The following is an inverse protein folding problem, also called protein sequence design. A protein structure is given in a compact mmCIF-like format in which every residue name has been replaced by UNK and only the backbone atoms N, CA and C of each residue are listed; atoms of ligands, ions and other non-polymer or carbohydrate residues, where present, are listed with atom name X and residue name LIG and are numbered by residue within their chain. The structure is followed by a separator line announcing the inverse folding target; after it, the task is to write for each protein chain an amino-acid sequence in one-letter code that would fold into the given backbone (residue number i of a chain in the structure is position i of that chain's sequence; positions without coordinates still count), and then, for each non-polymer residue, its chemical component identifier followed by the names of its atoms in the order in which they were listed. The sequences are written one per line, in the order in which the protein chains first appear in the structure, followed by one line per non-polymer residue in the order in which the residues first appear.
data_IF_255291904200
#
_entry.id   IF_255291904200
#
_cell.length_a   1.000
_cell.length_b   1.000
_cell.length_c   1.000
_cell.angle_alpha   90.00
_cell.angle_beta   90.00
_cell.angle_gamma   90.00
#
_symmetry.space_group_name_H-M   'P 1'
#
loop_
_entity.id
_entity.type
_entity.pdbx_description
1 polymer ?
#
# COMPACT_ATOMS: atom_id res chain seq x y z
N UNK A 1 -4.83 -0.02 5.12
CA UNK A 1 -4.06 0.99 3.93
C UNK A 1 -4.13 2.27 4.66
N UNK A 2 -2.81 2.27 4.80
CA UNK A 2 -1.92 3.88 4.97
C UNK A 2 -1.38 4.50 3.72
N UNK A 3 -1.82 5.65 3.25
CA UNK A 3 -1.86 6.21 2.15
C UNK A 3 -0.25 7.55 2.57
N UNK A 4 0.75 7.84 2.20
CA UNK A 4 1.34 9.07 2.34
C UNK A 4 2.17 9.61 1.26
N UNK A 5 1.52 11.05 1.17
CA UNK A 5 1.93 11.45 -0.19
C UNK A 5 2.87 13.00 0.32
N UNK A 6 3.88 12.89 0.03
CA UNK A 6 5.11 13.94 0.09
C UNK A 6 5.04 14.71 -1.24
N UNK A 7 5.72 16.11 -0.96
CA UNK A 7 6.09 16.60 -2.06
C UNK A 7 7.91 16.54 -2.30
N UNK A 8 8.19 16.36 -3.43
CA UNK A 8 8.80 15.84 -4.17
C UNK A 8 9.92 16.74 -5.32
N UNK A 9 9.03 17.67 -5.65
CA UNK A 9 9.53 19.14 -6.16
C UNK A 9 8.29 19.63 -7.17
N UNK A 10 8.60 20.43 -8.07
CA UNK A 10 7.67 20.93 -9.26
C UNK A 10 6.95 19.88 -9.53
N UNK A 11 5.30 19.36 -9.80
CA UNK A 11 4.95 18.52 -10.13
C UNK A 11 5.04 17.41 -10.10
N UNK A 12 5.89 16.81 -8.67
CA UNK A 12 6.30 15.65 -8.38
C UNK A 12 5.87 15.52 -7.27
N UNK A 13 5.30 13.92 -6.45
CA UNK A 13 4.79 13.54 -5.13
C UNK A 13 5.48 12.78 -5.30
N UNK A 14 6.51 12.19 -4.00
CA UNK A 14 6.88 11.12 -3.52
C UNK A 14 5.26 10.27 -2.52
N UNK A 15 4.97 8.90 -3.13
CA UNK A 15 4.03 8.60 -2.78
C UNK A 15 4.46 6.76 -1.98
N UNK A 16 4.06 6.39 -0.75
CA UNK A 16 4.09 5.54 0.04
C UNK A 16 2.62 4.88 -0.21
N UNK A 17 3.46 3.51 -0.09
CA UNK A 17 1.77 2.70 0.55
C UNK A 17 2.11 1.59 1.67
N UNK A 18 1.72 1.58 2.99
CA UNK A 18 1.29 0.45 3.74
C UNK A 18 0.38 -0.30 4.43
N UNK A 19 0.61 -1.45 4.61
CA UNK A 19 -0.48 -2.56 5.46
C UNK A 19 0.19 -2.47 6.83
N UNK A 20 -1.11 -2.35 7.66
CA UNK A 20 -0.36 -2.67 9.28
C UNK A 20 -1.47 -3.46 9.29
N UNK A 21 -0.56 -4.68 9.96
CA UNK A 21 -1.43 -5.81 10.11
C UNK A 21 -1.38 -5.73 12.25
N UNK A 22 -1.03 -5.21 12.52
CA UNK A 22 -0.23 -4.95 14.13
C UNK A 22 -1.86 -5.36 14.87
N UNK A 23 -3.11 -4.46 14.30
CA UNK A 23 -4.23 -4.65 15.11
C UNK A 23 -4.50 -6.00 14.68
N UNK A 24 -4.40 -7.13 14.33
CA UNK A 24 -5.23 -8.25 13.95
C UNK A 24 -4.21 -9.08 15.11
N UNK A 25 -5.26 -9.45 16.25
CA UNK A 25 -5.31 -9.91 17.25
C UNK A 25 -6.02 -11.06 17.04
N UNK A 26 -7.04 -11.03 16.16
CA UNK A 26 -8.19 -12.85 16.78
C UNK A 26 -7.09 -14.11 16.52
N UNK A 27 -7.34 -14.77 16.99
CA UNK A 27 -6.16 -15.83 17.58
C UNK A 27 -6.39 -16.52 16.22
N UNK A 28 -7.90 -16.82 16.03
CA UNK A 28 -8.24 -17.60 15.10
C UNK A 28 -8.32 -17.39 13.58
N UNK A 29 -7.89 -16.43 13.64
CA UNK A 29 -7.56 -15.57 11.99
C UNK A 29 -6.26 -16.34 11.87
N UNK A 30 -5.43 -15.48 12.72
CA UNK A 30 -4.08 -15.61 13.02
C UNK A 30 -3.43 -17.48 12.53
N UNK A 31 -4.43 -18.18 13.02
CA UNK A 31 -4.08 -19.35 12.78
C UNK A 31 -4.15 -19.83 11.28
N UNK A 32 -5.09 -19.54 10.49
CA UNK A 32 -5.72 -19.42 9.67
C UNK A 32 -5.49 -19.15 8.25
N UNK A 33 -4.42 -17.62 8.73
CA UNK A 33 -4.24 -16.86 7.31
C UNK A 33 -2.67 -16.57 7.70
N UNK A 34 -1.72 -16.59 6.80
CA UNK A 34 -0.51 -16.28 7.09
C UNK A 34 -0.30 -14.34 6.68
N UNK A 35 0.70 -13.96 7.54
CA UNK A 35 0.94 -12.65 7.11
C UNK A 35 1.94 -12.31 6.75
N UNK A 36 2.57 -11.65 5.27
CA UNK A 36 0.88 -10.52 5.42
C UNK A 36 0.25 -11.15 4.39
N UNK A 37 -0.76 -10.92 4.56
CA UNK A 37 -2.05 -11.56 3.32
C UNK A 37 -1.89 -10.86 2.30
N UNK A 38 -1.40 -9.67 2.30
CA UNK A 38 -1.10 -8.98 0.69
C UNK A 38 -0.09 -9.10 0.35
N UNK A 39 0.44 -9.40 -0.55
CA UNK A 39 1.84 -9.82 -1.21
C UNK A 39 2.11 -8.48 -1.26
N UNK A 40 3.87 -8.36 -1.11
CA UNK A 40 4.37 -6.96 -2.09
C UNK A 40 3.86 -6.34 -3.11
N UNK A 41 3.87 -7.58 -4.05
CA UNK A 41 3.53 -7.33 -5.21
C UNK A 41 2.31 -6.83 -5.58
N UNK A 42 1.52 -6.85 -5.21
CA UNK A 42 0.17 -5.93 -4.84
C UNK A 42 -0.08 -4.62 -4.28
N UNK A 43 1.05 -4.20 -3.84
CA UNK A 43 1.28 -2.97 -3.29
C UNK A 43 2.01 -2.00 -4.69
N UNK A 44 3.11 -2.96 -4.88
CA UNK A 44 3.76 -2.21 -6.25
C UNK A 44 3.01 -1.83 -7.35
N UNK A 45 1.68 -3.20 -7.58
CA UNK A 45 0.91 -3.18 -8.84
C UNK A 45 -0.27 -1.45 -8.53
N UNK A 46 -0.64 -1.77 -7.17
CA UNK A 46 -0.96 -0.53 -6.61
C UNK A 46 -0.29 0.76 -7.22
N UNK A 47 0.47 1.15 -6.90
CA UNK A 47 1.69 2.08 -6.77
C UNK A 47 1.54 2.79 -8.30
N UNK A 48 1.96 1.47 -9.26
CA UNK A 48 1.96 1.27 -10.90
C UNK A 48 0.44 2.28 -11.28
N UNK A 49 -0.85 1.34 -10.94
CA UNK A 49 -1.56 2.13 -11.61
C UNK A 49 -2.25 3.24 -11.22
N UNK A 50 -1.34 3.89 -9.93
CA UNK A 50 -1.95 5.13 -9.71
C UNK A 50 -1.12 5.87 -10.41
N UNK A 51 0.25 5.78 -10.84
CA UNK A 51 1.17 6.42 -11.55
C UNK A 51 0.76 6.39 -12.84
N UNK A 52 0.27 5.45 -13.53
CA UNK A 52 -0.20 5.64 -14.93
C UNK A 52 -1.46 6.63 -14.64
N UNK A 53 -2.20 6.74 -13.73
CA UNK A 53 -3.74 7.38 -13.88
C UNK A 53 -3.88 8.85 -13.37
N UNK A 54 -3.06 9.11 -13.02
CA UNK A 54 -2.41 10.83 -12.88
C UNK A 54 -1.18 10.93 -13.80
N UNK A 55 -0.83 10.43 -14.84
CA UNK A 55 0.11 10.78 -16.16
C UNK A 55 -0.83 10.87 -17.27
N UNK A 56 -1.88 10.42 -17.32
CA UNK A 56 -3.30 10.52 -18.17
C UNK A 56 -3.83 11.66 -18.00
N UNK A 57 -3.82 12.21 -16.61
CA UNK A 57 -4.26 13.55 -16.42
C UNK A 57 -4.02 14.63 -16.71
#
# INVERSE_FOLDING_TARGET
WIWELQPSGPGSTEVSVSYDWSAVTDKELLKTIGFPAVPREALDSTLANLAAQVSEA
#
